data_IF_539577192128
#
_entry.id   IF_539577192128
#
_cell.length_a   1.000
_cell.length_b   1.000
_cell.length_c   1.000
_cell.angle_alpha   90.00
_cell.angle_beta   90.00
_cell.angle_gamma   90.00
#
_symmetry.space_group_name_H-M   'P 1'
#
loop_
_entity.id
_entity.type
_entity.pdbx_description
1 polymer ?
#
# COMPACT_ATOMS: atom_id res chain seq x y z
N UNK A 1 -94.42 46.12 10.81
CA UNK A 1 -94.79 47.57 11.30
C UNK A 1 -95.78 48.66 11.01
N UNK A 2 -95.02 49.11 10.10
CA UNK A 2 -95.29 50.29 9.36
C UNK A 2 -97.03 50.04 8.39
N UNK A 3 -96.76 48.99 7.51
CA UNK A 3 -98.26 48.47 6.84
C UNK A 3 -99.20 48.07 7.83
N UNK A 4 -99.17 47.15 8.77
CA UNK A 4 -99.82 47.15 9.89
C UNK A 4 -100.62 48.16 10.73
N UNK A 5 -99.92 49.43 10.65
CA UNK A 5 -100.45 50.61 11.37
C UNK A 5 -100.98 51.10 10.51
N UNK A 6 -100.94 50.94 8.87
CA UNK A 6 -101.42 52.02 7.91
C UNK A 6 -102.61 51.15 7.79
N UNK A 7 -103.08 49.55 8.07
CA UNK A 7 -104.52 49.24 7.45
C UNK A 7 -104.98 49.18 8.58
N UNK A 8 -104.50 49.36 10.38
CA UNK A 8 -105.31 49.92 11.16
C UNK A 8 -105.88 51.19 10.64
N UNK A 9 -105.23 52.18 10.52
CA UNK A 9 -106.25 53.79 10.21
C UNK A 9 -106.69 52.99 8.95
N UNK A 10 -107.07 52.29 7.99
CA UNK A 10 -107.69 52.04 7.37
C UNK A 10 -109.31 51.42 7.63
N UNK A 11 -109.15 50.56 8.44
CA UNK A 11 -110.43 49.88 9.21
C UNK A 11 -110.90 50.48 10.39
N UNK A 12 -110.01 51.80 10.69
CA UNK A 12 -110.89 52.94 11.83
C UNK A 12 -111.36 54.09 10.67
N UNK A 13 -111.05 53.99 9.79
CA UNK A 13 -112.11 54.94 8.69
C UNK A 13 -113.29 54.64 8.19
N UNK A 14 -113.18 52.76 7.55
CA UNK A 14 -114.13 52.10 7.65
C UNK A 14 -115.17 52.21 8.66
N UNK A 15 -115.39 51.67 9.77
CA UNK A 15 -115.97 51.78 11.34
C UNK A 15 -116.59 52.74 11.19
N UNK A 16 -116.06 54.24 11.07
CA UNK A 16 -116.40 55.26 11.49
C UNK A 16 -117.35 55.50 10.00
N UNK A 17 -117.37 55.09 8.88
CA UNK A 17 -118.85 55.23 7.28
C UNK A 17 -119.16 54.35 7.88
N UNK A 18 -119.23 53.00 8.31
CA UNK A 18 -120.38 52.02 9.00
C UNK A 18 -121.13 52.67 10.07
N UNK A 19 -120.15 53.11 11.19
CA UNK A 19 -121.60 54.18 11.86
C UNK A 19 -122.02 55.15 11.93
N UNK A 20 -121.63 56.01 10.55
CA UNK A 20 -122.32 57.32 10.23
C UNK A 20 -123.88 56.62 9.15
N UNK A 21 -122.99 55.61 8.40
CA UNK A 21 -124.69 54.80 7.43
C UNK A 21 -125.36 53.90 8.55
N UNK A 22 -124.77 53.48 9.75
CA UNK A 22 -126.18 53.02 10.78
C UNK A 22 -126.77 54.42 11.49
N UNK A 23 -126.18 55.30 11.45
CA UNK A 23 -126.58 56.31 12.22
C UNK A 23 -127.72 56.95 11.21
N UNK A 24 -127.67 56.62 9.82
CA UNK A 24 -128.83 56.78 8.78
C UNK A 24 -129.60 56.46 8.45
N UNK A 25 -129.69 55.20 8.99
CA UNK A 25 -130.44 54.20 8.82
C UNK A 25 -131.29 53.91 10.13
N UNK A 26 -131.19 54.24 11.12
CA UNK A 26 -131.41 54.98 12.62
C UNK A 26 -132.36 55.99 12.09
N UNK A 27 -131.82 57.22 11.84
CA UNK A 27 -132.40 58.09 11.31
C UNK A 27 -133.66 57.93 10.10
N UNK A 28 -133.20 56.87 8.71
CA UNK A 28 -134.74 56.53 8.09
C UNK A 28 -135.44 55.77 8.50
N UNK A 29 -135.08 55.19 9.45
CA UNK A 29 -136.34 53.92 10.38
C UNK A 29 -137.12 54.91 11.50
N UNK A 30 -135.97 55.63 11.90
CA UNK A 30 -137.36 56.85 12.55
C UNK A 30 -138.10 57.65 11.55
N UNK A 31 -137.97 58.28 10.68
CA UNK A 31 -139.03 59.03 9.70
C UNK A 31 -140.00 58.09 8.98
N UNK A 32 -140.15 56.69 9.20
CA UNK A 32 -141.63 56.57 8.57
C UNK A 32 -142.36 55.31 9.77
N UNK A 33 -142.90 55.88 10.71
CA UNK A 33 -143.59 55.19 11.30
C UNK A 33 -144.48 56.34 12.32
N UNK A 34 -145.08 56.96 11.79
CA UNK A 34 -146.57 57.23 12.33
C UNK A 34 -147.13 58.02 10.95
N UNK A 35 -148.25 57.96 10.49
CA UNK A 35 -149.75 58.36 10.24
C UNK A 35 -150.63 57.27 9.29
N UNK A 36 -151.41 56.44 9.66
CA UNK A 36 -153.22 56.49 8.93
C UNK A 36 -153.73 57.59 9.33
N UNK A 37 -154.60 58.86 8.49
CA UNK A 37 -155.84 57.38 8.03
C UNK A 37 -156.22 58.27 6.73
N UNK A 38 -157.59 57.67 6.58
CA UNK A 38 -158.54 58.62 5.60
C UNK A 38 -158.54 58.17 4.18
N UNK A 39 -159.39 57.65 3.75
CA UNK A 39 -160.73 57.61 3.36
C UNK A 39 -160.66 59.02 2.15
N UNK A 40 -161.79 58.06 0.75
CA UNK A 40 -163.19 58.38 0.84
C UNK A 40 -163.21 58.23 -0.75
N UNK A 41 -164.35 57.62 -0.95
CA UNK A 41 -165.76 58.04 -1.78
C UNK A 41 -165.62 58.44 -2.76
N UNK A 42 -166.93 57.96 -3.69
CA UNK A 42 -168.32 58.36 -3.08
C UNK A 42 -169.06 57.49 -4.23
N UNK A 43 -170.36 57.81 -4.07
CA UNK A 43 -171.68 57.97 -4.76
C UNK A 43 -172.49 56.80 -5.36
N UNK A 44 -173.39 56.53 -5.21
CA UNK A 44 -174.83 57.03 -4.56
C UNK A 44 -176.13 56.90 -5.11
N UNK A 45 -177.19 56.73 -4.82
CA UNK A 45 -178.14 57.38 -3.97
C UNK A 45 -179.21 57.36 -3.76
N UNK A 46 -180.20 56.69 -2.67
CA UNK A 46 -181.40 57.29 -2.85
C UNK A 46 -182.68 56.95 -3.74
N UNK A 47 -183.88 56.70 -2.85
CA UNK A 47 -185.30 57.36 -2.46
C UNK A 47 -186.40 57.05 -2.28
N UNK A 48 -187.38 56.62 -0.74
CA UNK A 48 -188.10 56.91 -0.84
C UNK A 48 -189.82 56.26 -1.32
N UNK A 49 -190.38 55.81 -0.04
CA UNK A 49 -192.11 55.92 -0.50
C UNK A 49 -193.30 55.38 -1.47
N UNK A 50 -194.15 54.57 -0.26
CA UNK A 50 -195.17 54.68 -0.30
C UNK A 50 -196.38 54.62 -1.56
N UNK A 51 -197.53 53.78 -1.27
CA UNK A 51 -199.02 53.85 -1.56
C UNK A 51 -199.64 52.96 -2.93
N UNK A 52 -200.46 52.00 -2.47
CA UNK A 52 -201.63 51.91 -3.05
C UNK A 52 -202.33 51.86 -4.28
N UNK A 53 -203.32 50.69 -4.34
CA UNK A 53 -204.76 50.09 -5.00
C UNK A 53 -204.34 50.09 -6.60
N UNK A 54 -204.67 48.94 -6.90
CA UNK A 54 -205.96 48.64 -7.93
C UNK A 54 -205.37 47.97 -9.08
N UNK A 55 -205.33 47.07 -9.84
CA UNK A 55 -206.06 46.57 -11.16
C UNK A 55 -204.96 46.11 -12.61
N UNK A 56 -204.71 45.17 -12.24
CA UNK A 56 -204.97 44.25 -14.09
C UNK A 56 -203.44 43.07 -13.81
N UNK A 57 -203.81 41.77 -13.66
CA UNK A 57 -202.91 40.53 -13.75
C UNK A 57 -202.24 40.36 -14.75
N UNK A 58 -201.95 40.81 -15.75
CA UNK A 58 -201.40 39.86 -16.92
C UNK A 58 -199.92 40.29 -17.31
N UNK A 59 -199.15 41.27 -16.49
CA UNK A 59 -197.84 42.05 -17.56
C UNK A 59 -196.66 42.14 -16.13
N UNK A 60 -197.46 41.77 -15.17
CA UNK A 60 -196.03 41.96 -13.95
C UNK A 60 -195.25 40.42 -13.75
N UNK A 61 -196.15 39.61 -14.55
CA UNK A 61 -195.35 37.88 -14.29
C UNK A 61 -194.27 37.79 -15.55
N UNK A 62 -194.57 38.28 -16.43
CA UNK A 62 -193.65 38.31 -17.48
C UNK A 62 -192.35 39.28 -17.55
N UNK A 63 -192.08 40.09 -16.97
CA UNK A 63 -191.25 41.20 -16.10
C UNK A 63 -190.39 40.05 -15.19
N UNK A 64 -190.87 39.51 -14.10
CA UNK A 64 -190.85 38.51 -13.23
C UNK A 64 -189.81 37.73 -13.60
N UNK A 65 -190.34 36.75 -14.72
CA UNK A 65 -190.04 35.76 -15.60
C UNK A 65 -188.69 36.23 -16.07
N UNK A 66 -188.63 37.22 -17.33
CA UNK A 66 -187.68 37.73 -17.42
C UNK A 66 -186.28 38.34 -16.40
N UNK A 67 -186.81 38.30 -15.48
CA UNK A 67 -185.82 38.90 -14.34
C UNK A 67 -185.13 37.58 -13.69
N UNK A 68 -185.46 36.69 -13.44
CA UNK A 68 -185.41 35.25 -12.88
C UNK A 68 -184.49 34.48 -14.84
N UNK A 69 -184.68 34.53 -15.93
CA UNK A 69 -183.91 34.39 -16.88
C UNK A 69 -182.87 34.95 -17.03
N UNK A 70 -182.93 36.16 -16.68
CA UNK A 70 -181.50 36.93 -16.58
C UNK A 70 -180.54 36.83 -15.70
N UNK A 71 -180.90 36.39 -14.75
CA UNK A 71 -180.38 36.38 -13.32
C UNK A 71 -179.38 34.79 -13.12
N UNK A 72 -180.46 34.17 -14.19
CA UNK A 72 -179.80 32.47 -14.21
C UNK A 72 -178.90 32.35 -15.29
N UNK A 73 -178.94 33.25 -16.54
CA UNK A 73 -178.04 33.38 -17.21
C UNK A 73 -176.47 33.79 -16.66
N UNK A 74 -177.07 35.17 -16.15
CA UNK A 74 -175.88 35.27 -15.15
C UNK A 74 -174.95 34.71 -13.99
N UNK A 75 -175.89 33.82 -13.34
CA UNK A 75 -175.34 32.82 -12.95
C UNK A 75 -174.54 31.86 -13.63
N UNK A 76 -175.07 31.11 -14.62
CA UNK A 76 -174.50 30.07 -15.61
C UNK A 76 -173.28 31.14 -16.04
N UNK A 77 -173.02 32.31 -16.20
CA UNK A 77 -171.88 33.04 -16.22
C UNK A 77 -170.56 33.26 -15.34
N UNK A 78 -171.19 32.99 -14.24
CA UNK A 78 -170.50 33.43 -12.80
C UNK A 78 -169.92 31.83 -12.38
N UNK A 79 -170.74 31.11 -12.75
CA UNK A 79 -170.11 29.63 -12.69
C UNK A 79 -169.45 29.42 -13.96
N UNK A 80 -169.46 29.74 -15.10
CA UNK A 80 -168.12 29.08 -16.02
C UNK A 80 -167.37 30.35 -16.05
N UNK A 81 -167.50 31.37 -15.69
CA UNK A 81 -165.86 32.53 -15.14
C UNK A 81 -165.18 31.46 -13.44
N UNK A 82 -165.95 31.10 -12.88
CA UNK A 82 -165.34 30.59 -11.76
C UNK A 82 -164.93 29.19 -11.98
N UNK A 83 -165.23 28.27 -13.27
CA UNK A 83 -164.43 26.88 -13.45
C UNK A 83 -163.49 27.95 -14.19
N UNK A 84 -163.14 28.75 -14.98
CA UNK A 84 -162.42 28.72 -15.95
C UNK A 84 -161.19 29.48 -14.62
N UNK A 85 -161.37 30.57 -13.76
CA UNK A 85 -160.20 31.06 -12.88
C UNK A 85 -160.15 30.06 -11.87
N UNK A 86 -160.50 28.46 -11.65
CA UNK A 86 -160.38 27.97 -11.43
C UNK A 86 -159.26 26.81 -11.86
N UNK A 87 -159.45 26.73 -13.24
CA UNK A 87 -158.40 25.76 -14.25
C UNK A 87 -157.46 26.80 -14.10
N UNK A 88 -157.69 28.29 -14.22
CA UNK A 88 -156.36 29.07 -14.88
C UNK A 88 -155.04 29.05 -13.27
N UNK A 89 -155.97 28.97 -12.24
CA UNK A 89 -155.22 28.79 -10.90
C UNK A 89 -154.35 27.96 -11.34
N UNK A 90 -155.35 26.38 -11.30
CA UNK A 90 -154.52 24.82 -11.66
C UNK A 90 -153.58 25.35 -12.43
N UNK A 91 -153.79 25.26 -13.66
CA UNK A 91 -152.50 25.64 -14.57
C UNK A 91 -151.14 26.38 -14.51
N UNK A 92 -151.62 27.70 -13.85
CA UNK A 92 -150.61 27.93 -12.89
C UNK A 92 -149.60 27.73 -12.24
N UNK A 93 -150.71 26.67 -10.83
CA UNK A 93 -150.06 26.03 -9.96
C UNK A 93 -149.13 24.96 -10.46
N UNK A 94 -149.67 24.25 -11.81
CA UNK A 94 -148.82 23.59 -12.05
C UNK A 94 -147.70 23.79 -12.95
N UNK A 95 -147.94 24.77 -13.35
CA UNK A 95 -146.53 25.82 -13.84
C UNK A 95 -145.52 25.67 -13.07
N UNK A 96 -146.04 26.85 -11.87
CA UNK A 96 -145.45 27.16 -10.63
C UNK A 96 -144.49 26.04 -9.92
N UNK A 97 -145.12 24.57 -10.14
CA UNK A 97 -144.62 23.23 -9.42
C UNK A 97 -143.40 22.74 -10.27
N UNK A 98 -143.52 23.06 -12.05
CA UNK A 98 -143.31 22.63 -12.63
C UNK A 98 -141.81 23.37 -12.56
N UNK A 99 -141.56 24.63 -12.32
CA UNK A 99 -140.33 25.79 -12.57
C UNK A 99 -139.68 25.45 -11.05
N UNK A 100 -140.16 25.44 -9.73
CA UNK A 100 -139.60 24.99 -8.79
C UNK A 100 -139.00 23.96 -8.63
N UNK A 101 -139.52 22.58 -9.73
CA UNK A 101 -138.91 21.48 -9.44
C UNK A 101 -137.95 21.49 -10.66
N UNK A 102 -137.76 22.11 -12.10
CA UNK A 102 -136.32 22.73 -12.48
C UNK A 102 -135.50 23.01 -11.47
N UNK A 103 -135.82 24.85 -11.05
CA UNK A 103 -135.07 25.18 -10.05
C UNK A 103 -134.36 24.47 -9.23
N UNK A 104 -135.05 24.07 -8.37
CA UNK A 104 -134.80 22.73 -7.07
C UNK A 104 -133.85 21.86 -8.03
N UNK A 105 -133.84 21.27 -9.07
CA UNK A 105 -132.63 20.54 -10.04
C UNK A 105 -131.50 20.98 -10.26
N UNK A 106 -131.88 22.64 -10.94
CA UNK A 106 -130.73 23.22 -11.66
C UNK A 106 -129.81 23.48 -9.63
N UNK A 107 -130.55 23.88 -9.00
CA UNK A 107 -129.98 24.42 -7.88
C UNK A 107 -128.81 22.73 -7.54
N UNK A 108 -129.63 21.85 -7.38
CA UNK A 108 -128.47 20.66 -7.23
C UNK A 108 -126.90 20.23 -7.94
N UNK A 109 -127.73 21.00 -9.23
CA UNK A 109 -126.74 20.88 -10.41
C UNK A 109 -125.29 21.49 -10.01
N UNK A 110 -125.56 22.85 -9.85
CA UNK A 110 -124.65 24.01 -9.53
C UNK A 110 -124.06 23.40 -7.81
N UNK A 111 -124.64 23.06 -7.14
CA UNK A 111 -124.27 22.56 -5.75
C UNK A 111 -123.25 21.43 -5.85
N UNK A 112 -123.34 20.44 -7.59
CA UNK A 112 -122.47 19.34 -7.69
C UNK A 112 -121.47 20.05 -8.29
N UNK A 113 -121.60 21.23 -8.84
CA UNK A 113 -120.27 21.70 -9.91
C UNK A 113 -119.67 22.33 -8.77
N UNK A 114 -120.56 23.33 -8.04
CA UNK A 114 -119.39 24.27 -6.66
C UNK A 114 -118.40 23.21 -5.94
N UNK A 115 -119.23 21.42 -5.92
CA UNK A 115 -117.99 20.40 -4.73
C UNK A 115 -117.32 20.29 -5.80
N UNK A 116 -117.28 19.57 -7.20
CA UNK A 116 -116.00 19.24 -7.79
C UNK A 116 -115.48 20.50 -8.20
N UNK A 117 -115.86 22.06 -8.17
CA UNK A 117 -114.93 22.62 -8.33
C UNK A 117 -113.62 23.22 -7.47
N UNK A 118 -114.70 22.65 -6.16
CA UNK A 118 -113.67 23.16 -4.74
C UNK A 118 -112.40 22.01 -4.59
N UNK A 119 -113.04 20.77 -5.02
CA UNK A 119 -112.43 19.43 -5.03
C UNK A 119 -110.97 19.45 -5.88
N UNK A 120 -111.34 19.97 -7.04
CA UNK A 120 -110.00 20.67 -7.93
C UNK A 120 -109.16 21.52 -7.70
N UNK A 121 -109.76 22.60 -6.89
CA UNK A 121 -108.91 23.51 -6.65
C UNK A 121 -108.06 23.15 -4.63
N UNK A 122 -109.07 22.21 -4.10
CA UNK A 122 -108.14 21.61 -3.34
C UNK A 122 -106.83 20.74 -3.73
N UNK A 123 -106.97 20.18 -5.03
CA UNK A 123 -106.23 19.02 -5.80
C UNK A 123 -104.98 20.02 -6.18
N UNK A 124 -105.41 20.88 -7.04
CA UNK A 124 -104.59 22.07 -7.41
C UNK A 124 -103.78 22.61 -6.63
N UNK A 125 -103.75 22.88 -5.29
CA UNK A 125 -103.36 23.67 -3.93
C UNK A 125 -102.21 22.90 -3.40
N UNK A 126 -102.74 21.75 -3.44
CA UNK A 126 -101.77 20.25 -3.17
C UNK A 126 -100.54 19.98 -4.37
N UNK A 127 -100.85 20.37 -5.50
CA UNK A 127 -99.98 19.87 -6.42
C UNK A 127 -98.83 21.29 -6.65
N UNK A 128 -99.44 22.43 -6.33
CA UNK A 128 -99.14 23.96 -6.22
C UNK A 128 -97.49 23.35 -4.51
N UNK A 129 -98.37 23.55 -3.86
CA UNK A 129 -97.41 23.02 -2.62
C UNK A 129 -96.18 22.24 -2.36
N UNK A 130 -96.64 21.07 -3.71
CA UNK A 130 -95.72 19.90 -3.80
C UNK A 130 -94.67 19.84 -4.62
N UNK A 131 -94.75 20.70 -6.06
CA UNK A 131 -93.81 21.75 -7.07
C UNK A 131 -93.18 22.49 -6.05
N UNK A 132 -94.09 23.05 -5.36
CA UNK A 132 -93.26 24.19 -4.61
C UNK A 132 -91.95 23.75 -3.75
N UNK A 133 -92.06 22.67 -2.53
CA UNK A 133 -91.09 22.17 -1.83
C UNK A 133 -90.41 21.52 -2.99
N UNK A 134 -90.45 20.64 -3.70
CA UNK A 134 -89.89 20.61 -4.87
C UNK A 134 -88.56 21.11 -5.59
N UNK A 135 -89.38 22.55 -6.00
CA UNK A 135 -88.27 23.26 -6.16
C UNK A 135 -87.39 24.18 -5.29
N UNK A 136 -87.84 24.39 -4.19
CA UNK A 136 -87.05 24.41 -3.01
C UNK A 136 -85.95 23.77 -2.62
N UNK A 137 -86.65 22.19 -2.56
CA UNK A 137 -85.25 21.28 -2.40
C UNK A 137 -84.07 21.22 -3.62
N UNK A 138 -84.94 21.51 -4.83
CA UNK A 138 -83.97 21.47 -5.81
C UNK A 138 -82.90 22.62 -5.52
N UNK A 139 -83.79 24.26 -5.33
CA UNK A 139 -82.71 25.10 -4.87
C UNK A 139 -81.63 25.06 -3.89
N UNK A 140 -81.81 24.05 -2.66
CA UNK A 140 -80.77 23.83 -1.32
C UNK A 140 -79.72 22.88 -1.93
N UNK A 141 -80.30 21.76 -2.97
CA UNK A 141 -78.69 21.38 -3.95
C UNK A 141 -77.99 21.42 -5.01
N UNK A 142 -78.93 22.43 -5.17
CA UNK A 142 -77.80 23.54 -6.62
C UNK A 142 -76.87 24.24 -5.61
N UNK A 143 -77.57 24.95 -4.70
CA UNK A 143 -76.71 25.78 -3.66
C UNK A 143 -75.66 24.82 -3.28
N UNK A 144 -75.79 23.63 -2.94
CA UNK A 144 -74.61 22.53 -1.97
C UNK A 144 -73.96 22.23 -3.21
N UNK A 145 -74.34 21.88 -4.10
CA UNK A 145 -73.51 21.81 -5.49
C UNK A 145 -72.52 22.71 -5.94
N UNK A 146 -73.08 24.07 -5.60
CA UNK A 146 -72.28 24.71 -6.06
C UNK A 146 -71.07 25.08 -5.58
N UNK A 147 -71.55 25.11 -3.79
CA UNK A 147 -70.74 25.13 -2.81
C UNK A 147 -69.65 24.35 -2.55
N UNK A 148 -70.03 23.52 -2.58
CA UNK A 148 -68.93 21.86 -2.76
C UNK A 148 -68.07 22.46 -4.17
N UNK A 149 -68.41 22.79 -5.31
CA UNK A 149 -67.97 22.97 -6.32
C UNK A 149 -67.02 24.24 -6.48
N UNK A 150 -67.15 25.18 -5.75
CA UNK A 150 -65.97 26.18 -5.04
C UNK A 150 -65.03 25.83 -4.24
N UNK A 151 -64.97 25.18 -2.83
CA UNK A 151 -64.20 24.67 -2.47
C UNK A 151 -63.47 23.71 -3.03
N UNK A 152 -63.98 22.79 -3.70
CA UNK A 152 -62.89 22.15 -4.92
C UNK A 152 -62.05 22.66 -5.48
N UNK A 153 -62.52 24.32 -6.58
CA UNK A 153 -61.43 25.34 -7.44
C UNK A 153 -60.73 25.64 -6.27
N UNK A 154 -61.12 25.89 -4.81
CA UNK A 154 -60.51 26.95 -3.53
C UNK A 154 -59.10 25.63 -3.69
N UNK A 155 -59.04 24.31 -3.68
CA UNK A 155 -58.30 22.89 -3.32
C UNK A 155 -57.53 23.04 -4.56
N UNK A 156 -57.78 23.10 -5.84
CA UNK A 156 -57.37 22.73 -7.17
C UNK A 156 -56.38 24.26 -7.00
N UNK A 157 -56.71 25.15 -7.01
CA UNK A 157 -55.80 26.88 -7.00
C UNK A 157 -54.42 26.44 -6.00
N UNK A 158 -54.77 25.88 -4.78
CA UNK A 158 -53.88 26.17 -3.68
C UNK A 158 -53.09 25.00 -4.28
N UNK A 159 -53.51 23.76 -5.07
CA UNK A 159 -52.59 23.05 -5.54
C UNK A 159 -52.03 23.24 -6.64
N UNK A 160 -52.45 23.98 -7.34
CA UNK A 160 -51.79 24.84 -8.65
C UNK A 160 -50.70 25.59 -8.21
N UNK A 161 -51.07 26.38 -6.98
CA UNK A 161 -50.27 27.51 -6.60
C UNK A 161 -48.90 26.30 -5.98
N UNK A 162 -48.86 25.46 -5.30
CA UNK A 162 -48.16 24.90 -4.59
C UNK A 162 -47.00 24.13 -5.91
N UNK A 163 -47.53 23.83 -7.18
CA UNK A 163 -46.64 22.97 -7.98
C UNK A 163 -46.48 24.07 -8.79
N UNK A 164 -46.90 25.61 -9.01
CA UNK A 164 -45.57 26.77 -9.24
C UNK A 164 -44.52 26.94 -8.56
N UNK A 165 -44.88 27.04 -7.45
CA UNK A 165 -43.91 27.31 -6.32
C UNK A 165 -42.56 26.48 -6.38
N UNK A 166 -43.07 25.06 -6.62
CA UNK A 166 -41.87 23.50 -6.71
C UNK A 166 -41.26 23.81 -8.43
N UNK A 167 -41.93 23.96 -9.06
CA UNK A 167 -41.39 24.39 -10.73
C UNK A 167 -40.74 25.38 -10.32
N UNK A 168 -40.80 26.71 -9.50
CA UNK A 168 -39.91 27.47 -9.54
C UNK A 168 -38.57 27.52 -9.16
N UNK A 169 -38.61 26.29 -8.17
CA UNK A 169 -37.39 25.80 -6.95
C UNK A 169 -36.38 24.99 -8.16
N UNK A 170 -37.31 24.47 -9.55
CA UNK A 170 -36.21 23.14 -10.22
C UNK A 170 -35.06 24.18 -11.43
N UNK A 171 -34.90 25.39 -11.60
CA UNK A 171 -34.09 25.85 -12.07
C UNK A 171 -33.28 26.18 -11.60
N UNK A 172 -33.20 26.09 -10.08
CA UNK A 172 -32.08 26.52 -9.13
C UNK A 172 -31.37 25.13 -8.57
N UNK A 173 -32.24 24.05 -8.34
CA UNK A 173 -31.89 22.64 -8.18
C UNK A 173 -30.99 21.84 -9.20
N UNK A 174 -31.36 22.35 -10.18
CA UNK A 174 -30.72 21.99 -11.66
C UNK A 174 -29.21 23.07 -11.60
N UNK A 175 -29.27 23.78 -11.48
CA UNK A 175 -28.07 24.99 -11.36
C UNK A 175 -27.28 24.42 -10.14
N UNK A 176 -27.54 23.83 -8.98
CA UNK A 176 -26.94 23.25 -7.55
C UNK A 176 -26.49 21.70 -8.51
N UNK A 177 -27.46 21.45 -9.23
CA UNK A 177 -26.52 19.65 -9.38
C UNK A 177 -25.44 19.95 -10.74
N UNK A 178 -25.60 20.89 -11.34
CA UNK A 178 -24.46 21.29 -12.67
C UNK A 178 -23.10 21.65 -11.96
N UNK A 179 -23.59 22.29 -10.72
CA UNK A 179 -22.25 23.23 -9.85
C UNK A 179 -21.92 21.73 -9.29
N UNK A 180 -22.66 21.01 -8.72
CA UNK A 180 -21.69 20.02 -8.09
C UNK A 180 -20.96 18.41 -9.32
N UNK A 181 -21.77 18.73 -10.06
CA UNK A 181 -21.00 17.69 -11.20
C UNK A 181 -19.54 18.58 -11.66
N UNK A 182 -19.99 19.98 -11.69
CA UNK A 182 -18.23 20.36 -12.36
C UNK A 182 -17.58 20.39 -11.41
N UNK A 183 -17.90 20.63 -9.83
CA UNK A 183 -17.01 20.39 -8.96
C UNK A 183 -16.08 18.63 -8.89
N UNK A 184 -17.22 17.92 -8.50
CA UNK A 184 -16.65 16.37 -9.00
C UNK A 184 -15.77 16.18 -10.67
N UNK A 185 -16.05 16.61 -11.37
CA UNK A 185 -14.99 16.42 -12.34
C UNK A 185 -13.99 17.47 -12.22
N UNK A 186 -13.56 18.54 -11.96
CA UNK A 186 -12.19 19.17 -11.85
C UNK A 186 -11.65 18.39 -10.36
N UNK A 187 -12.14 18.23 -9.47
CA UNK A 187 -11.64 17.00 -8.28
C UNK A 187 -11.30 15.87 -9.07
N UNK A 188 -11.98 15.09 -9.80
CA UNK A 188 -11.39 14.09 -10.97
C UNK A 188 -10.58 14.56 -11.56
N UNK A 189 -10.22 15.68 -12.32
CA UNK A 189 -8.77 15.94 -13.47
C UNK A 189 -8.31 15.95 -12.23
N UNK A 190 -8.19 16.54 -11.01
CA UNK A 190 -7.20 17.15 -10.53
C UNK A 190 -6.49 15.41 -10.16
N UNK A 191 -7.05 14.48 -9.21
CA UNK A 191 -6.58 13.32 -9.23
C UNK A 191 -6.06 13.13 -10.30
N UNK A 192 -6.41 12.70 -11.21
CA UNK A 192 -6.14 12.13 -12.55
C UNK A 192 -4.74 12.43 -13.03
N UNK A 193 -4.46 13.87 -12.83
CA UNK A 193 -3.46 14.60 -13.25
C UNK A 193 -2.33 14.30 -12.15
N UNK A 194 -2.50 14.23 -11.07
CA UNK A 194 -2.08 13.62 -9.95
C UNK A 194 -0.72 12.52 -9.97
N UNK A 195 -2.23 11.23 -10.33
CA UNK A 195 -1.46 10.03 -10.26
C UNK A 195 -0.75 10.39 -11.87
N UNK A 196 -1.29 10.82 -12.48
CA UNK A 196 -0.19 10.95 -14.05
C UNK A 196 1.26 11.59 -13.91
N UNK A 197 1.22 12.35 -12.69
CA UNK A 197 2.75 12.63 -12.74
C UNK A 197 3.43 11.99 -11.78
N UNK A 198 2.69 11.47 -11.07
CA UNK A 198 3.28 10.03 -9.98
C UNK A 198 3.79 9.21 -10.87
N UNK A 199 3.28 8.80 -11.66
CA UNK A 199 3.32 7.42 -12.36
C UNK A 199 4.57 8.01 -13.69
N UNK A 200 3.91 8.93 -14.06
CA UNK A 200 5.55 9.45 -14.88
C UNK A 200 7.27 9.78 -13.74
N UNK A 201 6.55 10.41 -12.76
CA UNK A 201 8.08 10.30 -11.98
C UNK A 201 7.97 9.46 -11.38
N UNK A 202 7.44 8.24 -11.36
CA UNK A 202 8.19 6.49 -11.37
C UNK A 202 8.92 6.08 -12.14
N UNK A 203 8.50 6.27 -13.24
CA UNK A 203 9.14 5.83 -14.41
C UNK A 203 10.10 6.73 -14.91
N UNK A 204 9.97 7.65 -14.79
CA UNK A 204 11.65 8.65 -14.61
C UNK A 204 12.54 7.73 -13.58
N UNK A 205 12.23 7.60 -12.22
CA UNK A 205 13.07 7.36 -11.36
C UNK A 205 13.37 5.68 -11.72
N UNK A 206 12.67 4.89 -12.23
CA UNK A 206 13.06 3.43 -12.48
C UNK A 206 14.08 3.43 -13.88
N UNK A 207 14.22 4.70 -14.68
CA UNK A 207 14.77 4.67 -15.62
C UNK A 207 16.34 4.68 -15.12
N UNK A 208 16.50 6.21 -14.30
CA UNK A 208 17.16 6.34 -13.87
C UNK A 208 18.32 5.33 -12.89
N UNK A 209 17.63 4.82 -11.62
CA UNK A 209 17.91 3.52 -11.25
C UNK A 209 18.66 2.37 -11.69
N UNK A 210 17.91 1.76 -13.29
CA UNK A 210 18.14 1.19 -14.17
C UNK A 210 19.62 0.95 -15.14
N UNK A 211 19.77 2.87 -15.20
CA UNK A 211 20.57 3.27 -15.75
C UNK A 211 21.92 3.33 -14.77
N UNK A 212 22.14 3.24 -13.01
CA UNK A 212 22.84 3.40 -12.68
C UNK A 212 23.11 2.07 -12.38
N UNK A 213 22.23 1.45 -12.54
CA UNK A 213 22.86 -0.14 -12.22
C UNK A 213 23.67 -0.82 -13.06
N UNK A 214 23.29 -0.50 -14.26
CA UNK A 214 24.25 -0.72 -15.76
C UNK A 214 25.12 -0.04 -15.31
N UNK A 215 25.56 0.98 -15.40
CA UNK A 215 27.29 1.50 -14.71
C UNK A 215 27.50 1.60 -13.43
N UNK A 216 26.94 0.71 -12.89
CA UNK A 216 27.42 0.07 -11.64
C UNK A 216 28.10 -1.43 -12.08
N UNK A 217 27.15 -1.96 -12.43
CA UNK A 217 27.41 -2.94 -13.20
C UNK A 217 28.95 -3.00 -14.06
N UNK A 218 28.92 -2.42 -14.99
CA UNK A 218 30.03 -1.94 -15.89
C UNK A 218 31.07 -1.69 -15.29
N UNK A 219 31.21 -0.98 -14.02
CA UNK A 219 32.39 -0.89 -12.69
C UNK A 219 32.91 -1.78 -12.46
N UNK A 220 32.09 -2.69 -12.14
CA UNK A 220 32.14 -3.96 -11.21
C UNK A 220 33.28 -4.90 -12.54
N UNK A 221 32.49 -5.05 -13.70
CA UNK A 221 32.95 -5.49 -14.88
C UNK A 221 34.36 -5.37 -15.11
N UNK A 222 35.12 -3.92 -15.01
CA UNK A 222 36.34 -3.08 -15.07
C UNK A 222 36.80 -3.72 -14.30
N UNK A 223 36.38 -2.91 -12.78
CA UNK A 223 37.28 -3.57 -11.54
C UNK A 223 37.57 -5.01 -11.56
N UNK A 224 36.69 -5.96 -11.76
CA UNK A 224 37.12 -7.70 -11.95
C UNK A 224 37.88 -7.84 -13.17
N UNK A 225 38.12 -7.31 -13.95
CA UNK A 225 39.06 -7.51 -15.29
C UNK A 225 40.72 -6.86 -14.30
N UNK A 226 40.56 -5.82 -13.82
CA UNK A 226 41.41 -5.34 -13.26
C UNK A 226 42.35 -6.21 -12.14
N UNK A 227 41.35 -6.66 -11.08
CA UNK A 227 41.91 -8.07 -10.44
C UNK A 227 42.61 -9.11 -10.88
N UNK A 228 41.54 -9.08 -12.04
CA UNK A 228 42.56 -10.39 -12.63
C UNK A 228 43.80 -10.46 -13.03
N UNK A 229 43.99 -8.70 -13.57
CA UNK A 229 45.24 -8.62 -14.67
C UNK A 229 46.36 -8.25 -13.11
N UNK A 230 45.81 -7.84 -12.26
CA UNK A 230 46.64 -8.00 -11.07
C UNK A 230 47.09 -9.36 -10.34
N UNK A 231 46.22 -10.24 -10.24
CA UNK A 231 46.48 -11.68 -9.87
C UNK A 231 47.16 -12.29 -10.64
N UNK A 232 47.17 -12.06 -12.24
CA UNK A 232 47.92 -12.70 -12.79
C UNK A 232 49.51 -12.05 -13.23
N UNK A 233 49.40 -10.81 -12.54
CA UNK A 233 50.94 -10.13 -12.40
C UNK A 233 51.31 -10.73 -11.11
N UNK A 234 50.85 -10.69 -10.02
CA UNK A 234 50.96 -11.23 -8.98
C UNK A 234 51.82 -12.88 -8.95
N UNK A 235 51.11 -13.81 -9.61
CA UNK A 235 51.61 -14.92 -9.82
C UNK A 235 52.44 -15.32 -10.85
N UNK A 236 52.82 -13.89 -11.66
CA UNK A 236 54.06 -14.14 -12.47
C UNK A 236 55.34 -13.62 -11.76
N UNK A 237 54.78 -12.69 -10.81
CA UNK A 237 56.06 -11.93 -9.59
C UNK A 237 56.78 -13.24 -8.54
N UNK A 238 55.64 -13.84 -8.51
CA UNK A 238 56.12 -14.96 -7.49
C UNK A 238 56.70 -15.97 -7.98
N UNK A 239 55.93 -16.35 -9.54
CA UNK A 239 57.24 -17.23 -10.06
C UNK A 239 58.18 -16.95 -10.60
N UNK A 240 58.80 -15.53 -10.49
CA UNK A 240 60.17 -14.95 -10.98
C UNK A 240 60.82 -15.12 -9.36
N UNK A 241 60.17 -14.85 -8.09
CA UNK A 241 60.87 -14.92 -7.43
C UNK A 241 61.29 -15.94 -7.00
N UNK A 242 60.52 -17.33 -6.81
CA UNK A 242 60.81 -18.75 -6.68
C UNK A 242 61.94 -19.40 -8.02
N UNK A 243 61.91 -18.52 -9.03
CA UNK A 243 63.08 -19.16 -9.93
C UNK A 243 64.27 -17.92 -9.59
N UNK A 244 64.64 -17.13 -9.34
CA UNK A 244 65.40 -16.38 -9.01
C UNK A 244 65.85 -17.07 -7.33
N UNK A 245 64.83 -17.66 -6.56
CA UNK A 245 65.59 -18.04 -4.87
C UNK A 245 66.26 -19.92 -5.79
N UNK A 246 65.68 -20.19 -6.36
CA UNK A 246 66.06 -21.39 -7.01
C UNK A 246 67.64 -21.04 -7.82
N UNK A 247 67.69 -20.47 -8.69
CA UNK A 247 69.08 -19.99 -9.20
C UNK A 247 70.18 -19.34 -8.19
N UNK A 248 69.64 -18.63 -7.13
CA UNK A 248 70.44 -18.11 -5.91
C UNK A 248 71.02 -19.79 -5.22
N UNK A 249 69.92 -20.72 -4.74
CA UNK A 249 70.04 -21.73 -4.45
C UNK A 249 71.34 -22.39 -4.86
N UNK A 250 71.05 -22.73 -6.15
CA UNK A 250 71.81 -23.54 -7.22
C UNK A 250 73.70 -22.64 -7.24
N UNK A 251 73.44 -21.35 -7.27
CA UNK A 251 74.98 -20.58 -6.92
C UNK A 251 75.37 -21.08 -5.46
N UNK A 252 74.60 -20.91 -4.82
CA UNK A 252 74.93 -20.97 -3.41
C UNK A 252 75.74 -22.81 -3.15
N UNK A 253 74.86 -23.81 -4.00
CA UNK A 253 75.52 -24.98 -4.35
C UNK A 253 76.61 -24.84 -4.56
N UNK A 254 76.77 -24.74 -5.90
CA UNK A 254 78.46 -24.37 -7.01
C UNK A 254 79.63 -23.48 -6.00
N UNK A 255 78.95 -22.20 -5.41
CA UNK A 255 80.31 -21.96 -4.43
C UNK A 255 80.24 -22.60 -3.20
N UNK A 256 79.52 -23.69 -2.75
CA UNK A 256 79.91 -24.51 -1.52
C UNK A 256 81.04 -25.60 -2.33
N UNK A 257 80.52 -26.08 -3.17
CA UNK A 257 81.04 -27.07 -3.93
C UNK A 257 83.12 -26.61 -4.63
N UNK A 258 83.01 -24.89 -4.83
CA UNK A 258 83.89 -24.56 -4.98
C UNK A 258 84.81 -24.49 -3.86
N UNK A 259 84.59 -23.60 -2.97
CA UNK A 259 85.01 -23.74 -1.93
C UNK A 259 85.31 -24.84 -1.08
N UNK A 260 84.79 -25.94 -1.13
CA UNK A 260 85.03 -27.84 -0.83
C UNK A 260 86.73 -27.82 -1.88
N UNK A 261 86.32 -27.79 -3.02
CA UNK A 261 87.79 -27.79 -3.71
C UNK A 261 88.67 -27.15 -3.35
N UNK A 262 88.64 -25.87 -3.06
CA UNK A 262 89.67 -24.83 -2.52
C UNK A 262 90.26 -25.68 -1.32
N UNK A 263 89.35 -25.97 -0.45
CA UNK A 263 89.84 -26.24 0.63
C UNK A 263 90.63 -27.40 1.05
N UNK A 264 90.34 -28.28 -0.07
CA UNK A 264 90.97 -29.63 -0.92
C UNK A 264 92.00 -29.36 -1.36
N UNK A 265 92.18 -28.56 -2.34
CA UNK A 265 93.61 -28.12 -2.75
C UNK A 265 94.62 -27.43 -1.52
N UNK A 266 93.93 -26.73 -0.73
CA UNK A 266 94.69 -25.69 0.18
C UNK A 266 95.17 -27.04 1.11
N UNK A 267 94.55 -28.16 1.54
CA UNK A 267 95.29 -29.11 2.40
C UNK A 267 96.05 -29.77 1.16
N UNK A 268 96.02 -30.32 0.29
CA UNK A 268 97.09 -30.95 -0.92
C UNK A 268 97.85 -29.95 -0.64
N UNK A 269 98.35 -28.61 -1.15
CA UNK A 269 99.48 -28.09 -0.40
C UNK A 269 100.01 -28.01 0.58
N UNK A 270 99.46 -27.82 1.73
CA UNK A 270 99.62 -27.53 3.20
C UNK A 270 100.51 -29.15 3.56
N UNK A 271 99.91 -30.58 3.17
CA UNK A 271 100.35 -31.83 2.49
C UNK A 271 101.96 -31.82 2.34
N UNK A 272 102.19 -30.92 0.75
CA UNK A 272 103.32 -31.28 0.16
C UNK A 272 104.12 -30.09 0.74
N UNK A 273 103.95 -29.09 1.80
CA UNK A 273 104.94 -28.07 2.09
C UNK A 273 105.29 -28.47 3.25
N UNK A 274 104.38 -29.78 3.74
CA UNK A 274 104.99 -30.44 4.85
C UNK A 274 106.04 -31.20 4.44
N UNK A 275 105.74 -32.21 3.76
CA UNK A 275 107.07 -32.99 3.25
C UNK A 275 107.64 -32.65 2.61
N UNK A 276 108.27 -31.10 1.92
CA UNK A 276 109.12 -30.61 1.44
C UNK A 276 109.71 -30.19 2.33
N UNK A 277 109.09 -29.18 3.38
CA UNK A 277 109.93 -29.11 4.69
C UNK A 277 110.36 -29.94 5.57
N UNK A 278 109.97 -31.39 5.07
CA UNK A 278 110.62 -32.67 5.95
C UNK A 278 112.01 -33.07 5.32
N UNK A 279 111.54 -32.93 3.75
CA UNK A 279 112.65 -33.25 3.19
C UNK A 279 113.89 -32.37 2.68
N UNK A 280 113.36 -31.21 3.26
CA UNK A 280 114.60 -30.31 3.84
C UNK A 280 115.30 -30.11 4.74
N UNK A 281 114.64 -30.25 6.33
CA UNK A 281 115.15 -31.01 6.99
C UNK A 281 116.08 -32.05 7.29
N UNK A 282 116.00 -32.87 6.03
CA UNK A 282 116.81 -34.07 5.87
C UNK A 282 117.28 -33.65 5.04
N UNK A 283 117.75 -32.76 3.99
CA UNK A 283 118.71 -32.84 3.07
C UNK A 283 119.68 -32.02 3.93
N UNK A 284 119.21 -30.62 5.13
CA UNK A 284 119.83 -30.12 5.78
C UNK A 284 120.88 -31.03 6.71
N UNK A 285 120.16 -31.84 7.28
CA UNK A 285 121.10 -32.88 8.08
C UNK A 285 121.85 -33.52 7.29
N UNK A 286 121.49 -34.08 6.15
CA UNK A 286 122.25 -34.66 5.13
C UNK A 286 123.63 -34.20 4.31
N UNK A 287 123.69 -32.74 4.62
CA UNK A 287 124.47 -31.33 4.57
C UNK A 287 125.45 -31.81 6.16
N UNK A 288 125.04 -31.58 6.70
CA UNK A 288 125.78 -31.58 8.29
C UNK A 288 126.39 -32.51 8.14
N UNK A 289 126.25 -34.11 8.00
CA UNK A 289 126.46 -35.36 7.79
C UNK A 289 127.61 -35.11 6.73
N UNK A 290 127.15 -34.89 5.75
CA UNK A 290 128.08 -34.83 4.34
C UNK A 290 129.69 -33.88 5.11
N UNK A 291 129.37 -32.55 5.39
CA UNK A 291 130.61 -31.57 6.33
C UNK A 291 131.64 -32.41 7.23
N UNK A 292 130.49 -33.24 8.50
CA UNK A 292 131.31 -33.83 9.23
C UNK A 292 132.12 -34.70 8.47
N UNK A 293 131.84 -35.54 7.63
CA UNK A 293 132.24 -36.70 6.97
C UNK A 293 133.76 -36.32 6.00
N UNK A 294 133.26 -35.13 5.69
CA UNK A 294 134.33 -34.45 5.29
C UNK A 294 135.23 -34.04 5.61
N UNK A 295 135.14 -33.31 7.12
CA UNK A 295 135.86 -33.27 7.92
C UNK A 295 136.70 -34.29 8.54
N UNK A 296 135.67 -35.47 8.83
CA UNK A 296 136.73 -36.74 9.19
C UNK A 296 137.81 -37.13 8.23
N UNK A 297 137.51 -36.94 7.15
CA UNK A 297 138.26 -37.51 5.93
C UNK A 297 139.86 -36.92 5.67
N UNK A 298 139.01 -35.50 5.67
CA UNK A 298 140.45 -34.45 6.08
C UNK A 298 141.54 -35.05 7.26
N UNK A 299 140.79 -34.97 8.18
CA UNK A 299 141.39 -35.16 9.26
C UNK A 299 142.03 -36.36 8.91
N UNK A 300 141.57 -37.90 8.49
CA UNK A 300 142.30 -39.03 8.13
C UNK A 300 143.53 -38.41 6.97
N UNK A 301 143.31 -37.91 5.89
CA UNK A 301 144.13 -37.54 5.66
C UNK A 301 145.56 -36.57 5.87
N UNK A 302 145.22 -35.96 6.35
CA UNK A 302 146.19 -35.09 7.36
C UNK A 302 147.09 -36.21 8.09
N UNK A 303 146.53 -37.48 9.12
CA UNK A 303 146.86 -38.16 9.98
C UNK A 303 147.53 -38.92 8.76
N UNK A 304 147.50 -39.01 7.72
CA UNK A 304 147.99 -40.50 6.70
C UNK A 304 149.27 -39.91 6.48
N UNK A 305 149.51 -38.04 6.14
CA UNK A 305 150.51 -37.62 5.59
C UNK A 305 151.40 -37.07 6.65
N UNK A 306 151.10 -37.32 8.15
CA UNK A 306 152.11 -36.82 9.27
C UNK A 306 152.88 -38.56 9.24
N UNK A 307 151.92 -39.52 9.07
CA UNK A 307 152.83 -40.60 8.86
C UNK A 307 153.62 -40.91 7.47
N UNK A 308 152.99 -40.97 7.02
CA UNK A 308 154.08 -40.73 5.25
C UNK A 308 155.07 -39.84 5.41
N UNK A 309 154.84 -38.78 6.46
CA UNK A 309 156.64 -37.83 6.92
C UNK A 309 157.11 -38.44 7.65
N UNK A 310 156.88 -38.99 8.57
CA UNK A 310 157.39 -40.09 9.91
C UNK A 310 158.35 -41.36 9.17
N UNK A 311 157.42 -41.55 8.33
CA UNK A 311 157.97 -42.87 7.17
C UNK A 311 159.48 -42.02 6.74
N UNK A 312 159.23 -40.78 5.58
CA UNK A 312 160.34 -40.44 5.29
C UNK A 312 161.41 -40.16 6.14
N UNK A 313 161.02 -39.32 7.03
CA UNK A 313 162.38 -38.87 8.30
C UNK A 313 162.92 -40.29 8.60
N UNK A 314 162.22 -41.86 8.68
CA UNK A 314 162.48 -43.04 8.71
C UNK A 314 163.84 -43.51 7.68
N UNK A 315 163.28 -42.74 6.43
CA UNK A 315 164.52 -43.29 5.57
C UNK A 315 165.26 -42.62 5.32
N UNK A 316 165.22 -41.09 5.57
CA UNK A 316 166.41 -40.16 5.49
C UNK A 316 167.39 -40.37 6.74
N UNK A 317 166.79 -40.90 7.75
CA UNK A 317 168.11 -41.80 8.76
C UNK A 317 168.21 -42.85 8.55
N UNK A 318 168.27 -43.70 8.03
CA UNK A 318 168.15 -45.10 7.07
C UNK A 318 169.61 -44.88 6.18
N UNK A 319 169.02 -43.89 5.56
CA UNK A 319 169.83 -43.31 4.47
C UNK A 319 171.26 -42.64 4.62
N UNK A 320 170.99 -42.22 5.61
CA UNK A 320 172.61 -41.34 6.62
C UNK A 320 173.13 -42.30 7.12
N UNK A 321 172.54 -43.74 7.94
CA UNK A 321 173.47 -44.49 8.31
C UNK A 321 173.93 -45.43 7.08
N UNK A 322 173.69 -45.81 6.27
CA UNK A 322 173.76 -46.32 4.83
C UNK A 322 175.32 -45.66 4.00
N UNK A 323 175.67 -44.61 4.42
CA UNK A 323 176.34 -43.48 3.58
C UNK A 323 177.36 -43.63 4.77
N UNK A 324 177.34 -43.66 6.21
CA UNK A 324 178.16 -43.87 6.86
C UNK A 324 179.18 -45.61 7.21
N UNK A 325 178.12 -46.40 6.62
CA UNK A 325 178.61 -47.93 6.67
C UNK A 325 179.28 -47.63 5.33
N UNK A 326 179.23 -47.31 4.33
CA UNK A 326 179.89 -47.12 3.18
C UNK A 326 180.65 -46.16 3.11
N UNK A 327 180.81 -44.99 3.67
CA UNK A 327 182.61 -44.67 4.02
C UNK A 327 183.57 -45.59 5.06
N UNK A 328 182.96 -46.28 5.80
CA UNK A 328 183.78 -47.24 6.72
C UNK A 328 184.42 -48.14 5.91
N UNK A 329 183.40 -48.91 4.94
CA UNK A 329 183.54 -50.11 4.21
C UNK A 329 185.02 -48.95 2.88
N UNK A 330 184.77 -48.10 2.44
CA UNK A 330 185.41 -47.74 1.70
C UNK A 330 186.82 -47.46 2.36
N UNK A 331 186.79 -46.80 3.40
CA UNK A 331 188.20 -46.86 4.20
C UNK A 331 189.10 -48.26 4.80
N UNK A 332 188.10 -49.25 4.73
CA UNK A 332 189.05 -50.15 4.94
C UNK A 332 189.53 -51.16 3.43
N UNK A 333 188.96 -50.82 2.36
CA UNK A 333 189.12 -51.21 1.04
C UNK A 333 190.37 -50.35 0.82
N UNK A 334 190.80 -49.12 1.42
CA UNK A 334 191.42 -48.51 1.10
C UNK A 334 193.04 -49.06 1.62
N UNK A 335 192.79 -49.22 2.95
CA UNK A 335 193.77 -49.80 3.81
C UNK A 335 194.62 -50.69 3.30
N UNK A 336 193.63 -51.69 3.18
CA UNK A 336 193.86 -53.15 2.85
C UNK A 336 194.83 -53.16 1.19
N UNK A 337 194.28 -52.61 0.00
CA UNK A 337 195.00 -52.63 -1.02
C UNK A 337 196.57 -52.06 -0.94
N UNK A 338 196.98 -50.94 -0.39
CA UNK A 338 198.06 -50.59 0.26
C UNK A 338 198.51 -51.62 1.09
N UNK A 339 198.56 -52.49 0.85
CA UNK A 339 199.45 -53.57 1.59
C UNK A 339 200.04 -54.83 0.84
N UNK A 340 199.17 -54.19 -0.54
CA UNK A 340 199.18 -55.59 -1.20
C UNK A 340 198.87 -57.21 -1.72
N UNK A 341 197.60 -56.94 -0.43
CA UNK A 341 196.25 -58.03 0.04
C UNK A 341 195.34 -57.31 -0.80
N UNK A 342 194.09 -58.10 -1.68
CA UNK A 342 192.86 -58.07 -1.81
C UNK A 342 192.08 -58.30 -1.37
N UNK A 343 191.24 -57.63 -0.85
CA UNK A 343 190.13 -58.53 -0.18
C UNK A 343 189.55 -59.21 -0.08
N UNK A 344 189.25 -60.01 -1.72
CA UNK A 344 189.04 -61.27 -1.98
C UNK A 344 189.40 -62.44 -1.76
N UNK A 345 190.90 -61.75 -1.47
CA UNK A 345 191.84 -62.94 -0.83
C UNK A 345 191.54 -63.33 0.67
N UNK A 346 191.34 -62.70 1.65
CA UNK A 346 190.68 -62.67 2.79
C UNK A 346 189.46 -63.62 2.79
N UNK A 347 188.30 -63.01 2.41
CA UNK A 347 187.01 -63.66 1.75
C UNK A 347 187.13 -65.16 1.79
N UNK A 348 188.32 -65.60 0.85
CA UNK A 348 188.43 -66.78 0.44
C UNK A 348 189.15 -67.91 1.77
N UNK A 349 189.15 -67.37 2.95
CA UNK A 349 189.61 -68.53 4.18
C UNK A 349 188.94 -67.75 5.48
N UNK A 350 187.53 -68.26 5.22
CA UNK A 350 187.03 -68.44 6.73
C UNK A 350 185.44 -69.36 6.39
N UNK A 351 185.24 -70.25 7.45
CA UNK A 351 184.67 -71.25 7.67
C UNK A 351 183.09 -70.82 8.30
N UNK A 352 181.73 -71.80 8.58
CA UNK A 352 180.69 -70.80 8.54
C UNK A 352 180.41 -70.36 10.24
N UNK A 353 179.35 -69.55 10.23
CA UNK A 353 178.67 -69.69 12.02
C UNK A 353 177.17 -68.61 11.17
N UNK A 354 176.32 -69.85 11.43
CA UNK A 354 174.94 -69.45 11.80
C UNK A 354 175.13 -68.57 13.01
N UNK A 355 173.94 -67.62 13.22
CA UNK A 355 173.53 -67.13 14.96
C UNK A 355 172.30 -66.94 14.67
N UNK A 356 171.11 -67.05 15.69
CA UNK A 356 170.04 -66.63 15.73
C UNK A 356 170.16 -65.50 16.87
N UNK A 357 168.89 -65.37 17.23
CA UNK A 357 168.55 -64.34 18.55
C UNK A 357 168.71 -62.63 18.03
N UNK A 358 167.84 -62.02 18.32
CA UNK A 358 166.96 -62.30 19.32
C UNK A 358 165.27 -61.06 19.44
N UNK A 359 164.36 -61.00 20.14
CA UNK A 359 163.27 -60.81 20.44
C UNK A 359 163.49 -59.41 21.27
N UNK A 360 162.81 -59.00 21.57
CA UNK A 360 161.05 -58.58 22.11
C UNK A 360 160.08 -58.28 22.32
N UNK A 361 158.87 -58.99 22.67
CA UNK A 361 157.91 -58.07 23.80
C UNK A 361 157.29 -57.13 23.03
N UNK A 362 156.13 -56.67 23.73
CA UNK A 362 155.01 -57.13 25.00
C UNK A 362 153.37 -56.69 24.67
N UNK A 363 152.59 -57.68 25.09
CA UNK A 363 151.40 -57.34 25.87
C UNK A 363 150.29 -56.37 25.20
N UNK A 364 149.24 -55.69 25.70
CA UNK A 364 148.06 -56.63 26.46
C UNK A 364 146.86 -55.77 26.62
N UNK A 365 146.02 -56.37 26.38
CA UNK A 365 144.36 -55.46 27.38
C UNK A 365 143.96 -54.56 26.83
N UNK A 366 142.90 -53.73 26.86
CA UNK A 366 142.00 -54.47 27.72
C UNK A 366 140.73 -53.30 26.81
N UNK A 367 139.40 -54.06 27.24
CA UNK A 367 138.29 -53.97 27.88
C UNK A 367 137.93 -52.47 27.83
N UNK A 368 136.39 -52.81 27.82
CA UNK A 368 135.74 -51.37 28.44
C UNK A 368 135.63 -50.64 27.94
N UNK A 369 134.26 -50.13 27.50
CA UNK A 369 132.73 -49.04 28.37
C UNK A 369 132.94 -48.01 27.80
N UNK A 370 131.96 -47.09 28.09
CA UNK A 370 130.83 -47.06 28.54
C UNK A 370 130.03 -45.67 28.54
N UNK A 371 128.49 -45.82 28.78
CA UNK A 371 127.99 -44.65 29.39
C UNK A 371 128.32 -43.27 28.89
N UNK A 372 127.31 -42.43 28.60
CA UNK A 372 125.81 -42.13 29.22
C UNK A 372 125.27 -41.46 27.88
N UNK A 373 123.88 -41.06 27.78
CA UNK A 373 122.75 -41.34 29.04
C UNK A 373 122.62 -40.17 28.81
N UNK A 374 120.90 -40.21 28.68
CA UNK A 374 119.86 -39.40 29.52
C UNK A 374 118.35 -39.13 28.34
N UNK A 375 117.22 -39.04 28.77
CA UNK A 375 116.87 -39.66 30.16
C UNK A 375 114.98 -39.30 29.84
N UNK A 376 114.57 -39.91 29.93
CA UNK A 376 113.02 -39.62 30.30
C UNK A 376 111.83 -38.94 29.55
N UNK A 377 110.59 -39.84 29.00
CA UNK A 377 109.31 -40.39 29.88
C UNK A 377 108.29 -40.46 28.82
N UNK A 378 107.53 -41.61 29.85
CA UNK A 378 106.67 -41.97 29.08
C UNK A 378 105.35 -41.91 29.90
N UNK A 379 104.15 -41.89 29.30
CA UNK A 379 102.22 -41.42 30.64
C UNK A 379 101.63 -41.01 31.09
N UNK A 380 100.37 -41.55 31.14
CA UNK A 380 99.53 -41.95 30.34
C UNK A 380 98.28 -40.54 30.62
N UNK A 381 96.73 -40.35 30.16
CA UNK A 381 95.45 -40.96 29.96
C UNK A 381 94.20 -39.86 29.54
N UNK A 382 93.16 -40.71 29.18
CA UNK A 382 92.15 -40.33 29.16
C UNK A 382 91.14 -39.13 28.01
N UNK A 383 90.61 -39.47 27.32
CA UNK A 383 89.12 -40.38 27.02
C UNK A 383 88.19 -39.45 26.96
N UNK A 384 86.98 -38.74 26.26
CA UNK A 384 85.57 -38.76 26.62
C UNK A 384 85.19 -38.07 24.87
N UNK A 385 84.04 -39.05 24.28
CA UNK A 385 82.91 -38.55 23.33
C UNK A 385 82.08 -38.27 24.67
N UNK A 386 80.88 -37.28 24.38
CA UNK A 386 79.70 -37.95 23.63
C UNK A 386 78.51 -37.08 22.85
N UNK A 387 78.31 -37.60 21.90
CA UNK A 387 76.98 -37.57 21.45
C UNK A 387 75.84 -36.60 22.43
N UNK A 388 75.25 -36.05 21.72
CA UNK A 388 73.64 -36.68 21.46
C UNK A 388 72.78 -35.14 21.02
N UNK A 389 71.88 -35.69 20.13
CA UNK A 389 70.62 -35.15 19.04
C UNK A 389 69.65 -34.27 19.93
N UNK A 390 68.55 -33.14 19.18
CA UNK A 390 67.44 -33.30 19.11
C UNK A 390 66.93 -32.56 18.37
N UNK A 391 66.25 -32.62 17.26
CA UNK A 391 64.87 -32.70 16.49
C UNK A 391 63.71 -31.55 17.47
N UNK A 392 63.58 -30.35 16.29
CA UNK A 392 62.64 -30.11 16.15
C UNK A 392 61.11 -29.98 16.98
N UNK A 393 60.26 -29.18 17.05
CA UNK A 393 59.02 -28.89 16.83
C UNK A 393 58.16 -27.77 17.07
N UNK A 394 57.66 -26.79 16.04
CA UNK A 394 56.33 -26.12 16.26
C UNK A 394 54.97 -26.80 16.26
N UNK A 395 53.86 -26.54 16.56
CA UNK A 395 52.88 -26.13 16.31
C UNK A 395 51.97 -24.70 16.88
N UNK A 396 52.04 -23.48 15.74
CA UNK A 396 50.81 -23.60 15.39
C UNK A 396 49.36 -23.07 15.88
N UNK A 397 48.58 -21.61 15.62
CA UNK A 397 47.52 -21.66 15.00
C UNK A 397 46.40 -21.36 16.49
N UNK A 398 45.36 -20.45 16.22
CA UNK A 398 45.01 -19.39 16.22
C UNK A 398 43.33 -19.50 16.33
N UNK A 399 43.33 -17.68 15.97
CA UNK A 399 41.84 -17.51 15.84
C UNK A 399 41.11 -16.88 17.05
N UNK A 400 40.69 -15.54 17.01
CA UNK A 400 39.98 -14.59 17.19
C UNK A 400 38.97 -14.65 16.17
N UNK A 401 37.93 -15.03 16.67
CA UNK A 401 36.17 -14.16 15.11
C UNK A 401 35.08 -14.58 15.75
N UNK A 402 34.77 -12.83 15.57
CA UNK A 402 33.56 -12.27 15.81
C UNK A 402 32.25 -12.70 15.55
N UNK A 403 31.32 -12.21 16.23
CA UNK A 403 29.80 -11.50 15.92
C UNK A 403 28.69 -12.70 14.85
N UNK A 404 27.42 -12.27 14.67
CA UNK A 404 26.65 -11.21 15.35
C UNK A 404 25.46 -11.51 15.31
N UNK A 405 24.52 -10.72 15.94
CA UNK A 405 23.29 -10.81 16.02
C UNK A 405 23.08 -9.14 16.06
N UNK A 406 21.98 -8.25 14.76
CA UNK A 406 20.98 -9.05 14.37
C UNK A 406 19.77 -8.49 15.30
N UNK A 407 19.08 -7.31 15.14
CA UNK A 407 17.39 -7.03 15.38
C UNK A 407 17.22 -5.44 14.72
N UNK A 408 16.95 -5.80 13.79
CA UNK A 408 15.56 -4.75 13.31
C UNK A 408 14.11 -5.64 14.05
N UNK A 409 13.42 -4.87 15.05
CA UNK A 409 12.40 -4.21 14.41
C UNK A 409 11.50 -3.47 15.54
N UNK A 410 10.62 -2.61 14.92
CA UNK A 410 9.36 -1.37 15.06
C UNK A 410 9.54 -0.86 16.41
N UNK A 411 9.26 0.35 16.07
CA UNK A 411 7.89 0.82 16.20
C UNK A 411 7.31 2.26 15.83
N UNK A 412 6.22 2.49 15.04
CA UNK A 412 5.45 3.77 14.88
C UNK A 412 6.12 5.20 14.26
#
# INVERSE_FOLDING_TARGET
MRRAVQEARELKKELVLLRQEKEELRIAAQKNSTSAPGIYSARGTTRENQTSKQNSNKSIELKLRQQIQILTAQNSELESNAIRLHQRVSDLESQDAATVVQLTANLKEKDHEITSVREDLKKAKLVADETKRKCQKMLKEKKEEAQRALQENEQLARCAKTLQGQLALLPQLKKQLEHAKAKRADVAEVWQNKLEKRDQAFLREEEASKQRLTESAAQIAELTDERENLKARLEELERKLCDIDADHQDELRHESQRLAELEGTTHQLQKKLLVAEAAAREAAQAEVIAKETQEQETRLRQLAEDAADAVEARAEKAERDLVQAQTQLSRLGGALTARGVTLDYLLKQQEPISVASRTPSSARSAARARDRGSSMKAVPTASKDPVRSRNLAKPRIDSSRRKPRSNNDDEK
#
